data_IF_451942056597
#
_entry.id   IF_451942056597
#
_cell.length_a   1.000
_cell.length_b   1.000
_cell.length_c   1.000
_cell.angle_alpha   90.00
_cell.angle_beta   90.00
_cell.angle_gamma   90.00
#
_symmetry.space_group_name_H-M   'P 1'
#
loop_
_entity.id
_entity.type
_entity.pdbx_description
1 polymer ?
#
# COMPACT_ATOMS: atom_id res chain seq x y z
N UNK A 1 -17.00 10.50 4.68
CA UNK A 1 -16.07 9.82 4.39
C UNK A 1 -14.41 9.89 4.59
N UNK A 2 -13.97 9.68 5.38
CA UNK A 2 -12.65 9.79 5.62
C UNK A 2 -11.53 9.34 4.62
N UNK A 3 -10.48 10.04 4.20
CA UNK A 3 -9.52 9.22 3.51
C UNK A 3 -8.35 8.92 4.29
N UNK A 4 -6.88 8.44 4.32
CA UNK A 4 -5.59 8.15 4.82
C UNK A 4 -4.99 8.51 3.78
N UNK A 5 -4.11 8.91 4.44
CA UNK A 5 -2.83 9.55 3.36
C UNK A 5 -1.05 8.14 3.56
N UNK A 6 -0.77 7.85 3.17
CA UNK A 6 0.59 7.19 3.02
C UNK A 6 1.44 8.13 1.93
N UNK A 7 2.86 7.20 2.43
CA UNK A 7 4.25 7.54 1.23
C UNK A 7 4.74 6.02 1.42
N UNK A 8 5.40 6.04 1.03
CA UNK A 8 6.72 5.07 0.44
C UNK A 8 8.42 5.40 0.17
N UNK A 9 8.80 5.95 1.14
CA UNK A 9 9.84 6.78 1.18
C UNK A 9 11.14 6.38 0.27
N UNK A 10 11.55 5.25 -0.36
CA UNK A 10 12.48 4.52 -0.90
C UNK A 10 11.82 4.85 -2.11
N UNK A 11 10.72 4.58 -2.53
CA UNK A 11 10.34 5.23 -3.94
C UNK A 11 9.77 6.66 -4.64
N UNK A 12 9.26 6.76 -3.43
CA UNK A 12 8.77 8.54 -3.17
C UNK A 12 8.77 9.48 -2.21
N UNK A 13 9.57 10.18 -1.62
CA UNK A 13 9.46 11.29 -0.78
C UNK A 13 8.35 11.88 -0.63
N UNK A 14 8.10 12.07 -2.19
CA UNK A 14 7.71 13.89 -2.41
C UNK A 14 6.21 13.80 -2.36
N UNK A 15 5.29 12.68 -3.38
CA UNK A 15 3.76 12.50 -3.16
C UNK A 15 3.08 11.32 -2.43
N UNK A 16 2.47 11.84 -1.04
CA UNK A 16 1.35 11.24 -0.52
C UNK A 16 0.04 11.07 -1.15
N UNK A 17 0.33 9.67 -1.11
CA UNK A 17 -1.20 8.78 -1.89
C UNK A 17 -2.18 8.82 -0.84
N UNK A 18 -3.26 8.65 -1.32
CA UNK A 18 -4.38 8.86 -0.79
C UNK A 18 -5.40 7.77 -1.29
N UNK A 19 -5.78 6.72 0.12
CA UNK A 19 -6.89 5.94 0.05
C UNK A 19 -8.33 6.06 0.84
N UNK A 20 -9.20 5.74 0.35
CA UNK A 20 -10.55 6.51 0.30
C UNK A 20 -10.99 5.29 1.16
N UNK A 21 -11.29 5.71 2.71
CA UNK A 21 -11.86 4.68 3.10
C UNK A 21 -13.64 4.75 3.39
N UNK A 22 -13.77 3.07 3.33
CA UNK A 22 -15.37 2.71 2.78
C UNK A 22 -16.35 3.03 3.86
N UNK A 23 -16.05 3.19 4.94
CA UNK A 23 -16.39 3.60 6.11
C UNK A 23 -16.03 4.80 6.78
N UNK A 24 -17.33 5.61 7.55
CA UNK A 24 -16.85 6.70 7.89
C UNK A 24 -16.19 6.13 9.33
N UNK A 25 -15.44 6.44 9.62
CA UNK A 25 -13.91 5.62 10.71
C UNK A 25 -13.57 6.66 11.18
N UNK A 26 -13.27 6.56 12.52
CA UNK A 26 -12.83 7.78 13.30
C UNK A 26 -11.50 7.69 13.58
N UNK A 27 -10.47 8.51 13.97
CA UNK A 27 -9.12 8.52 13.98
C UNK A 27 -8.79 7.85 14.65
N UNK A 28 -9.20 7.08 16.14
CA UNK A 28 -8.75 6.69 16.82
C UNK A 28 -8.71 5.41 16.45
N UNK A 29 -10.18 4.91 15.92
CA UNK A 29 -10.07 3.88 14.91
C UNK A 29 -9.17 3.03 14.29
N UNK A 30 -8.94 3.87 13.30
CA UNK A 30 -7.95 3.87 12.01
C UNK A 30 -5.88 3.45 13.09
N UNK A 31 -5.84 4.68 14.11
CA UNK A 31 -4.61 4.26 14.54
C UNK A 31 -4.80 3.24 15.33
N UNK A 32 -5.71 2.34 15.88
CA UNK A 32 -6.00 0.95 16.70
C UNK A 32 -5.56 -0.09 15.19
N UNK A 33 -6.33 0.00 14.57
CA UNK A 33 -6.19 -0.61 13.21
C UNK A 33 -5.52 -0.72 12.21
N UNK A 34 -4.15 0.42 12.37
CA UNK A 34 -3.09 0.74 11.21
C UNK A 34 -2.55 -0.33 10.45
N UNK A 35 -2.74 -1.24 11.01
CA UNK A 35 -2.14 -2.52 10.24
C UNK A 35 -2.84 -3.09 9.26
N UNK A 36 -4.89 -2.95 9.37
CA UNK A 36 -5.38 -3.45 8.25
C UNK A 36 -5.64 -2.57 7.08
N UNK A 37 -5.04 -1.25 7.34
CA UNK A 37 -5.30 -0.09 6.79
C UNK A 37 -3.73 0.06 5.99
N UNK A 38 -2.58 -0.81 6.47
CA UNK A 38 -2.00 -0.54 5.86
C UNK A 38 -1.72 -1.46 4.86
N UNK A 39 -1.95 -2.42 4.99
CA UNK A 39 -2.49 -3.78 3.66
C UNK A 39 -3.21 -2.84 2.70
N UNK A 40 -4.09 -2.03 3.02
CA UNK A 40 -5.02 -1.35 2.29
C UNK A 40 -4.56 -0.52 1.22
N UNK A 41 -3.50 0.37 1.96
CA UNK A 41 -2.26 1.10 1.21
C UNK A 41 -1.45 0.47 0.25
N UNK A 42 -0.91 -0.86 0.59
CA UNK A 42 0.08 -1.47 -0.18
C UNK A 42 -0.67 -2.37 -1.58
N UNK A 43 -2.16 -2.61 -1.28
CA UNK A 43 -2.51 -3.36 -2.44
C UNK A 43 -3.06 -1.72 -3.87
N UNK A 44 -3.37 -0.67 -3.16
CA UNK A 44 -3.33 -0.16 -3.50
C UNK A 44 -2.00 0.68 -4.67
N UNK A 45 -0.84 0.82 -3.75
CA UNK A 45 0.37 1.30 -4.16
C UNK A 45 1.02 -0.62 -5.35
N UNK A 46 0.66 -1.44 -5.04
CA UNK A 46 0.93 -2.66 -6.34
C UNK A 46 0.01 -2.49 -7.26
N UNK A 47 -1.37 -2.09 -7.07
CA UNK A 47 -1.97 -1.98 -8.37
C UNK A 47 -2.21 -0.31 -8.98
N UNK A 48 -2.22 0.30 -8.32
CA UNK A 48 -2.47 1.62 -9.30
C UNK A 48 -1.24 2.73 -8.75
N UNK A 49 0.02 2.38 -8.61
CA UNK A 49 1.20 3.07 -8.41
C UNK A 49 3.13 2.41 -8.51
N UNK A 50 2.85 1.57 -9.39
CA UNK A 50 3.52 0.82 -10.23
C UNK A 50 4.12 0.19 -8.84
N UNK A 51 3.71 0.02 -8.22
CA UNK A 51 4.45 -1.24 -6.81
C UNK A 51 4.53 -2.43 -7.11
N UNK A 52 3.61 -2.96 -8.19
CA UNK A 52 4.35 -4.46 -9.01
C UNK A 52 5.52 -3.93 -9.23
N UNK A 53 6.35 -3.39 -10.05
CA UNK A 53 7.37 -3.00 -10.35
C UNK A 53 8.48 -3.05 -8.82
N UNK A 54 8.14 -2.68 -7.82
CA UNK A 54 9.14 -2.30 -6.60
C UNK A 54 9.70 -3.28 -6.26
N UNK A 55 10.43 -3.51 -5.49
CA UNK A 55 11.31 -4.44 -4.68
C UNK A 55 10.75 -4.66 -2.93
N UNK A 56 10.19 -5.45 -3.08
CA UNK A 56 9.42 -5.28 -2.14
C UNK A 56 10.60 -6.32 -1.04
N UNK A 57 10.39 -6.49 0.37
CA UNK A 57 9.50 -5.19 1.21
C UNK A 57 9.52 -4.14 1.51
N UNK A 58 8.47 -3.13 1.53
CA UNK A 58 8.55 -1.48 1.32
C UNK A 58 8.04 -0.89 2.57
N UNK A 59 8.68 0.13 2.90
CA UNK A 59 8.43 0.79 4.41
C UNK A 59 7.39 1.75 3.80
N UNK A 60 6.09 1.73 4.64
CA UNK A 60 5.14 2.59 4.41
C UNK A 60 4.63 3.64 5.58
N UNK A 61 4.89 4.63 5.42
CA UNK A 61 4.14 5.52 6.72
C UNK A 61 2.89 6.16 6.07
N UNK A 62 2.33 6.27 7.50
CA UNK A 62 0.53 6.55 7.07
C UNK A 62 0.47 8.03 8.07
N UNK A 63 -0.55 8.39 7.34
CA UNK A 63 -0.78 10.09 7.77
C UNK A 63 -2.31 10.07 7.91
N UNK A 64 -2.92 10.74 9.29
CA UNK A 64 -4.40 10.57 9.39
C UNK A 64 -4.88 12.16 7.96
N UNK A 65 -3.84 12.75 8.04
CA UNK A 65 -4.22 13.88 7.02
C UNK A 65 -2.53 14.17 5.89
N UNK A 66 -3.18 14.90 4.66
CA UNK A 66 -2.02 15.35 3.88
C UNK A 66 -1.06 16.39 4.13
N UNK A 67 -1.34 17.22 5.01
CA UNK A 67 -0.74 18.25 6.45
C UNK A 67 0.16 17.56 6.99
N UNK A 68 -0.11 16.18 7.83
CA UNK A 68 0.29 15.94 8.50
C UNK A 68 1.69 16.01 8.56
N UNK A 69 2.46 16.79 9.77
CA UNK A 69 3.98 16.26 9.73
C UNK A 69 4.78 14.84 10.13
N UNK A 70 3.63 14.55 11.21
CA UNK A 70 4.25 12.96 11.42
C UNK A 70 3.22 11.65 11.12
N UNK A 71 3.71 10.75 10.36
CA UNK A 71 3.26 9.52 10.91
C UNK A 71 2.95 9.19 11.74
N UNK A 72 1.28 8.41 11.86
CA UNK A 72 1.21 8.10 12.66
C UNK A 72 0.98 6.47 13.14
N UNK A 73 1.28 5.37 12.19
CA UNK A 73 1.85 4.63 11.83
C UNK A 73 2.72 4.27 10.77
N UNK A 74 4.00 3.11 11.17
CA UNK A 74 4.84 3.07 9.99
C UNK A 74 5.37 1.69 10.09
N UNK A 75 5.24 1.23 9.17
CA UNK A 75 5.25 -0.49 8.79
C UNK A 75 5.70 -0.99 7.91
N UNK A 76 6.77 -2.13 7.86
CA UNK A 76 7.57 -2.66 6.55
C UNK A 76 6.38 -3.68 6.03
N UNK A 77 6.01 -3.76 4.95
CA UNK A 77 4.78 -4.73 4.22
C UNK A 77 5.68 -5.36 3.14
N UNK A 78 5.85 -6.54 3.16
CA UNK A 78 6.17 -7.48 2.71
C UNK A 78 5.35 -8.16 1.48
N UNK A 79 5.28 -8.20 0.22
CA UNK A 79 5.04 -9.15 -0.86
C UNK A 79 4.76 -10.65 -0.67
N UNK A 80 4.11 -11.43 -0.45
CA UNK A 80 4.02 -13.17 -1.02
C UNK A 80 3.10 -13.27 -2.68
N UNK A 81 4.46 -13.56 -3.22
CA UNK A 81 4.43 -14.27 -4.92
C UNK A 81 4.21 -15.38 -5.08
N UNK A 82 3.19 -16.33 -5.03
CA UNK A 82 2.66 -17.41 -5.52
C UNK A 82 2.82 -17.74 -6.89
N UNK A 83 4.24 -18.26 -7.30
CA UNK A 83 3.98 -18.00 -9.18
C UNK A 83 3.91 -19.34 -9.46
N UNK A 84 2.48 -19.14 -10.42
CA UNK A 84 2.03 -20.36 -11.80
C UNK A 84 2.55 -20.36 -13.24
N UNK A 85 2.81 -21.29 -13.45
CA UNK A 85 3.41 -21.70 -14.87
C UNK A 85 2.70 -22.16 -15.50
N UNK A 86 2.47 -22.76 -16.51
CA UNK A 86 1.61 -23.18 -18.18
C UNK A 86 2.36 -23.21 -18.99
N UNK A 87 2.29 -24.10 -19.95
CA UNK A 87 3.40 -24.75 -20.87
C UNK A 87 1.62 -25.01 -21.88
N UNK A 88 2.22 -24.65 -23.13
CA UNK A 88 1.31 -25.59 -24.26
C UNK A 88 2.39 -25.93 -25.44
N UNK A 89 2.52 -27.20 -25.59
CA UNK A 89 2.87 -27.54 -26.60
C UNK A 89 2.62 -26.62 -28.13
N UNK A 90 3.91 -26.39 -28.82
CA UNK A 90 3.40 -25.78 -29.85
C UNK A 90 3.54 -26.93 -31.29
N UNK A 91 2.74 -27.13 -32.54
CA UNK A 91 3.28 -27.86 -33.08
C UNK A 91 4.64 -27.99 -33.85
N UNK A 92 4.97 -29.43 -33.84
CA UNK A 92 6.08 -29.59 -35.14
C UNK A 92 5.62 -29.56 -36.33
N UNK A 93 6.39 -28.37 -37.20
CA UNK A 93 6.43 -28.48 -38.66
C UNK A 93 6.39 -29.89 -39.13
#
# INVERSE_FOLDING_TARGET
MKSIFYVVPDHCDASRYSIKLKHDTDVEYISRNAFVFADDCAEDYYDNHDGWESTWPLEFHLYESEDADKPFHKCLISIQINPSFSCKDLPNE
#
